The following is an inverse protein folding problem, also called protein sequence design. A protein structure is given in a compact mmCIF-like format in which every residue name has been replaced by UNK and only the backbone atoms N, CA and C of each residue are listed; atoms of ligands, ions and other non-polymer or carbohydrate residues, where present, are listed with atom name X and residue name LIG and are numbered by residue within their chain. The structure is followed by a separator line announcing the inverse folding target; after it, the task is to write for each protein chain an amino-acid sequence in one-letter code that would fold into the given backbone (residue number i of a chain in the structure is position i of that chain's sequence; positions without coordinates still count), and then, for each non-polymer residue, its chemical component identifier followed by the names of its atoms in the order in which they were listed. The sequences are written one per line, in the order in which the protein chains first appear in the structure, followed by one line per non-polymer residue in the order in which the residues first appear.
data_IF_374420311434
#
_entry.id   IF_374420311434
#
_cell.length_a   1.000
_cell.length_b   1.000
_cell.length_c   1.000
_cell.angle_alpha   90.00
_cell.angle_beta   90.00
_cell.angle_gamma   90.00
#
_symmetry.space_group_name_H-M   'P 1'
#
loop_
_entity.id
_entity.type
_entity.pdbx_description
1 polymer ?
#
# COMPACT_ATOMS: atom_id res chain seq x y z
N UNK A 1 -9.20 17.34 -3.95
CA UNK A 1 -9.03 18.38 -2.89
C UNK A 1 -7.79 19.66 -2.70
N UNK A 2 -6.32 18.48 -3.51
CA UNK A 2 -5.30 19.68 -3.54
C UNK A 2 -5.17 19.59 -4.94
N UNK A 3 -6.35 19.97 -6.21
CA UNK A 3 -5.92 20.25 -6.71
C UNK A 3 -4.91 19.71 -8.61
N UNK A 4 -4.48 18.08 -7.40
CA UNK A 4 -3.68 16.75 -8.12
C UNK A 4 -4.34 15.96 -9.31
N UNK A 5 -4.40 16.40 -10.80
CA UNK A 5 -5.09 14.94 -11.13
C UNK A 5 -5.08 13.55 -10.91
N UNK A 6 -6.08 13.24 -10.19
CA UNK A 6 -5.68 11.67 -9.08
C UNK A 6 -6.98 10.70 -10.01
N UNK A 7 -6.31 9.47 -9.69
CA UNK A 7 -6.93 8.20 -10.43
C UNK A 7 -7.07 7.18 -9.43
N UNK A 8 -7.94 6.75 -9.00
CA UNK A 8 -8.01 5.53 -8.22
C UNK A 8 -8.20 4.55 -8.88
N UNK A 9 -7.05 3.39 -8.95
CA UNK A 9 -7.36 2.06 -9.84
C UNK A 9 -7.31 0.87 -9.23
N UNK A 10 -8.57 0.42 -9.13
CA UNK A 10 -9.47 -1.16 -8.54
C UNK A 10 -8.39 -2.24 -8.76
N UNK A 11 -8.51 -3.38 -7.62
CA UNK A 11 -7.49 -4.13 -8.53
C UNK A 11 -8.30 -5.31 -7.21
N UNK A 12 -9.28 -5.18 -6.45
CA UNK A 12 -10.40 -6.33 -6.26
C UNK A 12 -11.51 -6.25 -6.22
N UNK A 13 -12.83 -7.23 -6.22
CA UNK A 13 -14.02 -6.87 -6.88
C UNK A 13 -14.60 -5.98 -6.43
N UNK A 14 -14.23 -5.20 -5.26
CA UNK A 14 -15.00 -4.81 -4.27
C UNK A 14 -14.59 -3.00 -4.86
N UNK A 15 -13.52 -2.91 -5.25
CA UNK A 15 -12.97 -2.08 -5.40
C UNK A 15 -13.45 -1.59 -7.05
N UNK A 16 -13.37 -2.53 -7.72
CA UNK A 16 -14.39 -2.58 -9.27
C UNK A 16 -15.76 -2.33 -9.06
N UNK A 17 -16.51 -2.98 -7.90
CA UNK A 17 -18.05 -2.38 -7.88
C UNK A 17 -18.26 -1.15 -7.56
N UNK A 18 -17.45 -0.57 -6.56
CA UNK A 18 -17.39 0.58 -6.50
C UNK A 18 -17.13 1.46 -7.84
N UNK A 19 -15.70 1.71 -8.66
CA UNK A 19 -14.69 2.58 -9.03
C UNK A 19 -15.64 2.08 -10.57
N UNK A 20 -16.89 1.32 -10.92
CA UNK A 20 -17.22 0.86 -12.23
C UNK A 20 -16.07 0.13 -13.10
N UNK A 21 -15.21 0.30 -12.72
CA UNK A 21 -13.67 -0.18 -13.75
C UNK A 21 -12.57 -0.77 -12.92
N UNK A 22 -11.90 -1.40 -13.23
CA UNK A 22 -10.28 -2.23 -12.91
C UNK A 22 -10.12 -3.43 -13.00
N UNK A 23 -9.50 -3.93 -12.33
CA UNK A 23 -9.16 -5.56 -12.76
C UNK A 23 -9.30 -6.05 -11.24
N UNK A 24 -10.26 -7.18 -11.27
CA UNK A 24 -10.31 -8.57 -9.89
C UNK A 24 -8.76 -9.42 -10.17
N UNK A 25 -8.00 -8.87 -9.73
CA UNK A 25 -6.61 -9.99 -9.71
C UNK A 25 -6.48 -10.73 -9.31
N UNK A 26 -7.02 -11.71 -8.25
CA UNK A 26 -7.37 -12.30 -7.71
C UNK A 26 -7.77 -14.12 -8.77
N UNK A 27 -8.88 -13.45 -9.74
CA UNK A 27 -9.36 -14.10 -10.88
C UNK A 27 -8.70 -14.17 -11.99
N UNK A 28 -7.47 -13.66 -11.87
CA UNK A 28 -6.96 -13.30 -13.23
C UNK A 28 -5.45 -14.46 -12.93
N UNK A 29 -5.09 -15.16 -14.44
CA UNK A 29 -4.50 -16.28 -14.54
C UNK A 29 -3.04 -15.51 -14.38
N UNK A 30 -2.13 -16.61 -13.54
CA UNK A 30 -0.71 -15.80 -12.95
C UNK A 30 -0.18 -15.10 -14.19
N UNK A 31 -0.11 -16.07 -15.07
CA UNK A 31 0.90 -15.63 -16.58
C UNK A 31 0.76 -14.68 -16.93
N UNK A 32 -0.50 -13.72 -16.81
CA UNK A 32 -1.30 -12.34 -17.52
C UNK A 32 -1.68 -11.35 -16.02
N UNK A 33 -1.45 -11.76 -14.80
CA UNK A 33 -1.72 -11.16 -13.54
C UNK A 33 -1.08 -9.76 -14.22
N UNK A 34 0.54 -10.04 -14.42
CA UNK A 34 1.16 -8.46 -14.24
C UNK A 34 0.95 -7.84 -15.02
N UNK A 35 0.67 -8.08 -16.48
CA UNK A 35 0.01 -7.75 -18.21
C UNK A 35 -1.18 -6.86 -17.54
N UNK A 36 -2.16 -8.09 -16.92
CA UNK A 36 -3.25 -6.71 -16.71
C UNK A 36 -3.61 -5.75 -16.02
N UNK A 37 -2.17 -5.16 -14.61
CA UNK A 37 -2.12 -4.53 -13.84
C UNK A 37 -1.17 -3.56 -14.77
N UNK A 38 -0.21 -3.99 -15.73
CA UNK A 38 0.44 -2.59 -16.63
C UNK A 38 -0.63 -2.34 -17.70
N UNK A 39 -1.31 -3.02 -17.80
CA UNK A 39 -2.14 -2.18 -19.09
C UNK A 39 -3.45 -1.44 -18.34
N UNK A 40 -3.61 -1.40 -17.13
CA UNK A 40 -4.42 -0.93 -16.60
C UNK A 40 -3.96 0.46 -15.96
N UNK A 41 -2.32 0.52 -15.35
CA UNK A 41 -1.73 2.00 -15.58
C UNK A 41 -1.46 2.70 -16.58
N UNK A 42 -1.02 2.00 -17.81
CA UNK A 42 -1.25 2.75 -19.35
C UNK A 42 -1.84 3.27 -19.50
N UNK A 43 -3.41 2.29 -18.86
CA UNK A 43 -4.62 3.37 -19.71
C UNK A 43 -4.75 4.74 -18.75
N UNK A 44 -4.34 4.35 -17.65
CA UNK A 44 -4.48 6.73 -16.85
C UNK A 44 -3.18 6.99 -16.55
N UNK A 45 -2.09 6.68 -16.93
CA UNK A 45 -0.80 6.99 -16.78
C UNK A 45 -0.41 8.63 -17.43
N UNK A 46 -1.29 8.73 -18.68
CA UNK A 46 -1.15 10.06 -19.41
C UNK A 46 -1.51 10.83 -18.77
N UNK A 47 -2.80 10.64 -18.16
CA UNK A 47 -4.00 11.97 -18.10
C UNK A 47 -3.97 12.03 -16.27
N UNK A 48 -3.49 11.65 -15.77
CA UNK A 48 -2.80 11.81 -14.40
C UNK A 48 -1.42 11.75 -13.51
N UNK A 49 -1.41 12.82 -12.61
CA UNK A 49 -0.10 13.18 -12.02
C UNK A 49 0.00 11.94 -11.14
N UNK A 50 -1.13 11.43 -10.15
CA UNK A 50 -1.08 10.80 -9.75
C UNK A 50 -1.80 9.53 -9.66
N UNK A 51 -1.75 7.99 -10.10
CA UNK A 51 -2.44 6.90 -9.42
C UNK A 51 -2.55 6.20 -8.00
N UNK A 52 -3.67 6.04 -8.24
CA UNK A 52 -3.50 5.33 -6.52
C UNK A 52 -4.25 3.73 -6.40
N UNK A 53 -3.20 3.17 -6.73
CA UNK A 53 -3.42 1.33 -6.91
C UNK A 53 -3.68 0.61 -5.17
N UNK A 54 -5.26 0.18 -6.12
CA UNK A 54 -5.56 -0.37 -4.80
C UNK A 54 -4.63 -1.44 -4.40
N UNK A 55 -4.02 -2.20 -2.91
CA UNK A 55 -2.94 -2.95 -2.48
C UNK A 55 -3.84 -4.22 -2.90
N UNK A 56 -3.34 -5.59 -2.79
CA UNK A 56 -3.96 -6.52 -2.81
C UNK A 56 -2.70 -7.69 -1.79
N UNK A 57 -3.56 -8.58 -0.98
CA UNK A 57 -2.88 -9.54 -0.43
C UNK A 57 -1.93 -8.90 0.63
N UNK A 58 -0.65 -9.97 1.05
CA UNK A 58 0.59 -9.07 1.60
C UNK A 58 1.31 -9.81 1.03
N UNK A 59 3.07 -9.46 1.31
CA UNK A 59 4.35 -10.35 1.11
C UNK A 59 4.06 -11.09 2.79
N UNK A 60 3.91 -10.73 3.61
CA UNK A 60 3.60 -12.14 5.07
C UNK A 60 3.28 -12.96 4.75
N UNK A 61 1.96 -13.30 3.89
CA UNK A 61 0.58 -14.14 3.65
C UNK A 61 1.12 -15.36 2.99
N UNK A 62 1.16 -16.45 3.66
CA UNK A 62 1.64 -17.30 2.85
C UNK A 62 1.32 -17.94 1.88
N UNK A 63 -0.31 -17.85 1.69
CA UNK A 63 -1.07 -18.19 0.50
C UNK A 63 -1.53 -17.00 -0.82
N UNK A 64 -0.89 -15.88 -0.18
CA UNK A 64 -0.92 -14.78 -1.06
C UNK A 64 0.38 -14.13 -2.10
N UNK A 65 0.02 -14.28 -3.86
CA UNK A 65 0.63 -13.81 -4.34
C UNK A 65 0.24 -11.86 -5.54
N UNK A 66 -1.04 -11.59 -4.84
CA UNK A 66 -1.08 -10.61 -5.67
C UNK A 66 -0.57 -8.95 -5.55
N UNK A 67 0.22 -9.29 -4.32
CA UNK A 67 1.66 -8.21 -3.95
C UNK A 67 2.35 -7.73 -4.44
N UNK A 68 3.26 -9.04 -5.12
CA UNK A 68 4.18 -9.19 -6.21
C UNK A 68 3.91 -8.74 -7.59
N UNK A 69 2.41 -9.26 -7.98
CA UNK A 69 2.12 -9.14 -9.30
C UNK A 69 1.53 -7.73 -9.07
N UNK A 70 0.85 -6.78 -8.32
CA UNK A 70 0.75 -5.76 -8.40
C UNK A 70 2.17 -4.98 -8.53
N UNK A 71 3.23 -4.86 -7.24
CA UNK A 71 4.29 -4.02 -7.69
C UNK A 71 4.89 -4.47 -9.03
N UNK A 72 5.17 -5.63 -10.00
CA UNK A 72 5.86 -5.82 -10.83
C UNK A 72 4.66 -5.27 -11.96
N UNK A 73 3.86 -5.53 -11.93
CA UNK A 73 2.52 -4.28 -13.64
C UNK A 73 2.53 -2.92 -13.16
N UNK A 74 2.93 -2.29 -11.93
CA UNK A 74 2.67 -1.16 -11.28
C UNK A 74 3.68 -0.57 -11.53
N UNK A 75 5.36 -0.97 -11.48
CA UNK A 75 6.03 -0.35 -10.93
C UNK A 75 6.30 0.63 -10.44
N UNK A 76 5.51 0.44 -8.87
CA UNK A 76 5.48 2.01 -8.49
C UNK A 76 6.34 2.91 -7.86
N UNK A 77 6.05 3.95 -7.80
CA UNK A 77 7.29 4.85 -7.23
C UNK A 77 7.02 5.35 -5.93
N UNK A 78 6.27 5.20 -4.86
CA UNK A 78 6.01 5.38 -4.10
C UNK A 78 4.96 3.91 -3.20
N UNK A 79 5.33 3.37 -2.32
CA UNK A 79 4.51 2.59 -1.46
C UNK A 79 3.73 3.06 0.35
N UNK A 80 2.70 2.98 0.39
CA UNK A 80 1.93 3.25 1.82
C UNK A 80 1.84 1.75 2.49
N UNK A 81 2.45 1.65 3.20
CA UNK A 81 2.62 0.09 4.15
C UNK A 81 1.49 0.51 4.73
N UNK A 82 0.23 -0.28 4.94
CA UNK A 82 -0.86 -0.67 5.60
C UNK A 82 -0.66 -1.43 6.68
N UNK A 83 -1.05 -1.30 8.04
CA UNK A 83 -0.88 -2.17 9.13
C UNK A 83 -1.74 -1.85 10.23
N UNK A 84 -2.19 -2.75 10.52
CA UNK A 84 -2.98 -2.90 12.20
C UNK A 84 -2.54 -2.62 13.15
N UNK A 85 -2.85 -1.22 14.23
CA UNK A 85 -2.31 -1.17 15.09
C UNK A 85 -2.35 -2.65 16.28
N UNK A 86 -1.25 -2.99 16.67
CA UNK A 86 -1.18 -3.90 17.65
C UNK A 86 -1.22 -5.32 17.11
N UNK A 87 -1.33 -5.73 15.71
CA UNK A 87 -1.51 -6.68 15.48
C UNK A 87 -0.13 -7.68 15.01
N UNK A 88 0.19 -8.98 15.87
CA UNK A 88 1.24 -9.74 15.88
C UNK A 88 1.51 -10.31 14.82
N UNK A 89 0.56 -11.44 14.51
CA UNK A 89 0.66 -12.41 13.58
C UNK A 89 -0.59 -12.08 12.68
N UNK A 90 -0.48 -12.93 11.08
CA UNK A 90 -1.52 -13.14 10.41
C UNK A 90 -2.60 -13.83 10.92
N UNK A 91 -3.79 -12.69 10.93
CA UNK A 91 -4.93 -13.53 11.56
C UNK A 91 -5.61 -14.83 11.22
N UNK A 92 -5.38 -15.59 10.08
CA UNK A 92 -5.79 -16.60 9.51
C UNK A 92 -4.93 -17.61 9.40
N UNK A 93 -3.38 -17.10 9.80
CA UNK A 93 -2.18 -18.33 9.85
C UNK A 93 -1.29 -17.67 10.95
N UNK A 94 -2.04 -17.87 12.38
CA UNK A 94 -1.20 -17.34 13.52
C UNK A 94 0.21 -17.62 13.52
N UNK A 95 0.79 -18.52 13.11
CA UNK A 95 1.98 -19.56 13.07
C UNK A 95 2.80 -18.70 12.50
N UNK A 96 2.59 -17.42 11.51
CA UNK A 96 3.18 -16.41 10.79
C UNK A 96 3.62 -15.13 11.68
N UNK A 97 4.35 -14.67 12.12
CA UNK A 97 4.76 -13.48 13.05
C UNK A 97 4.74 -12.68 12.15
N UNK A 98 4.29 -11.18 12.34
CA UNK A 98 4.78 -9.97 11.38
C UNK A 98 5.73 -9.22 12.23
N UNK A 99 6.94 -9.35 11.76
CA UNK A 99 8.61 -8.75 11.67
C UNK A 99 8.08 -7.55 12.75
N UNK A 100 9.54 -6.74 12.94
CA UNK A 100 9.14 -5.39 13.32
C UNK A 100 8.85 -4.39 11.82
N UNK A 101 8.09 -3.40 11.59
CA UNK A 101 7.72 -2.71 10.78
C UNK A 101 8.72 -1.99 9.41
N UNK A 102 10.07 -2.15 10.39
CA UNK A 102 11.48 -1.79 9.70
C UNK A 102 11.76 -2.70 8.91
N UNK A 103 11.50 -4.16 9.05
CA UNK A 103 11.61 -5.20 8.55
C UNK A 103 11.09 -5.21 7.14
N UNK A 104 9.85 -5.34 7.69
CA UNK A 104 8.46 -5.07 6.29
C UNK A 104 8.73 -4.31 5.65
N UNK A 105 9.38 -3.05 5.76
CA UNK A 105 9.38 -1.80 5.00
C UNK A 105 10.78 -2.00 3.67
N UNK A 106 11.38 -2.69 4.97
CA UNK A 106 12.91 -3.23 3.89
C UNK A 106 12.64 -4.35 2.68
N UNK A 107 11.58 -5.19 3.24
CA UNK A 107 11.33 -5.68 1.88
C UNK A 107 10.61 -5.97 0.98
N UNK A 108 9.26 -4.62 1.40
CA UNK A 108 8.59 -3.99 0.78
C UNK A 108 9.29 -3.32 -0.67
N UNK A 109 10.24 -2.65 -0.01
CA UNK A 109 11.34 -1.73 -0.56
C UNK A 109 12.31 -2.77 -2.07
N UNK A 110 12.74 -3.66 -1.21
CA UNK A 110 13.64 -4.63 -1.68
C UNK A 110 12.91 -5.53 -2.58
N UNK A 111 11.95 -5.46 -2.82
CA UNK A 111 10.60 -6.73 -3.86
C UNK A 111 10.48 -6.05 -4.56
N UNK A 112 10.09 -4.34 -4.46
CA UNK A 112 10.04 -3.46 -5.36
C UNK A 112 10.88 -3.19 -6.32
N UNK A 113 11.69 -3.14 -6.03
CA UNK A 113 12.47 -3.05 -6.67
C UNK A 113 14.17 -3.91 -7.29
N UNK A 114 13.76 -4.87 -7.38
CA UNK A 114 13.98 -6.57 -7.38
C UNK A 114 15.71 -6.07 -6.96
N UNK A 115 15.98 -6.21 -6.07
CA UNK A 115 17.48 -6.04 -5.80
C UNK A 115 18.20 -4.74 -6.54
N UNK A 116 17.45 -3.88 -6.85
CA UNK A 116 18.43 -2.64 -7.84
C UNK A 116 18.20 -2.93 -9.66
N UNK A 117 17.40 -3.95 -9.79
CA UNK A 117 16.88 -4.58 -11.35
C UNK A 117 15.79 -3.55 -11.82
N UNK A 118 15.20 -3.19 -10.96
CA UNK A 118 13.73 -2.31 -11.16
C UNK A 118 14.18 -0.72 -10.92
N UNK A 119 13.08 0.45 -11.48
CA UNK A 119 13.26 1.68 -10.80
C UNK A 119 13.28 1.56 -9.32
N UNK A 120 13.93 2.77 -8.73
CA UNK A 120 13.62 3.20 -7.22
C UNK A 120 12.50 3.44 -6.92
N UNK A 121 11.86 2.27 -5.56
CA UNK A 121 10.30 2.50 -5.07
C UNK A 121 10.79 2.69 -3.12
N UNK A 122 9.72 3.32 -2.65
CA UNK A 122 10.06 3.84 -1.32
C UNK A 122 8.62 3.43 -0.44
N UNK A 123 9.03 3.13 0.89
CA UNK A 123 7.55 3.06 1.55
C UNK A 123 7.46 4.20 2.05
N UNK A 124 6.71 5.12 1.67
CA UNK A 124 6.23 6.91 1.91
C UNK A 124 5.86 7.25 3.20
N UNK A 125 5.24 5.85 3.59
CA UNK A 125 4.65 6.25 5.40
C UNK A 125 3.36 5.28 5.14
N UNK A 126 2.94 5.40 6.56
CA UNK A 126 2.48 4.02 7.23
C UNK A 126 0.44 4.29 7.49
N UNK A 127 -0.18 3.27 6.70
CA UNK A 127 -1.18 3.49 6.85
C UNK A 127 -1.80 2.98 8.46
N UNK A 128 -1.91 3.28 9.71
CA UNK A 128 -1.93 2.60 10.56
C UNK A 128 -3.58 2.40 11.23
N UNK A 129 -4.06 1.55 10.87
CA UNK A 129 -5.43 0.86 11.25
C UNK A 129 -5.74 0.81 12.73
N UNK A 130 -6.34 1.92 12.99
CA UNK A 130 -6.60 1.87 14.92
C UNK A 130 -7.87 1.66 15.26
N UNK A 131 -8.80 1.33 14.35
CA UNK A 131 -10.30 1.14 14.83
C UNK A 131 -10.63 -0.07 16.23
N UNK A 132 -9.71 -0.65 16.67
CA UNK A 132 -10.21 -1.34 17.81
C UNK A 132 -9.71 -0.28 19.12
N UNK A 133 -8.77 0.88 19.17
CA UNK A 133 -8.44 1.82 20.06
C UNK A 133 -9.02 2.60 20.21
N UNK A 134 -8.94 3.49 21.21
CA UNK A 134 -9.64 4.89 22.05
C UNK A 134 -8.85 5.45 20.97
N UNK A 135 -9.47 6.95 20.92
CA UNK A 135 -8.82 7.94 20.01
C UNK A 135 -7.55 8.74 21.00
N UNK A 136 -7.64 8.24 22.21
CA UNK A 136 -6.22 8.75 22.87
C UNK A 136 -5.21 7.43 22.59
N UNK A 137 -5.35 6.57 22.45
CA UNK A 137 -4.68 4.49 22.43
C UNK A 137 -4.23 4.89 20.96
N UNK A 138 -5.03 5.70 19.90
CA UNK A 138 -4.50 5.55 18.66
C UNK A 138 -3.83 6.98 17.97
N UNK A 139 -3.90 7.72 18.74
CA UNK A 139 -3.18 9.00 18.55
C UNK A 139 -1.20 8.29 19.11
N UNK A 140 -1.51 8.25 20.16
CA UNK A 140 -0.14 7.07 20.77
C UNK A 140 0.48 6.41 19.88
N UNK A 141 -0.38 4.91 19.16
CA UNK A 141 -0.24 4.25 18.25
C UNK A 141 0.90 5.05 17.09
N UNK A 142 0.21 6.04 16.73
CA UNK A 142 0.69 6.61 15.70
C UNK A 142 2.09 7.51 15.50
N UNK A 143 2.21 7.47 16.77
CA UNK A 143 3.11 8.90 17.29
C UNK A 143 4.18 7.27 17.78
N UNK A 144 4.07 6.67 18.36
CA UNK A 144 5.00 5.15 18.82
C UNK A 144 5.22 4.93 17.23
N UNK A 145 4.64 4.61 15.87
CA UNK A 145 4.81 3.99 14.74
C UNK A 145 6.23 4.88 14.00
N UNK A 146 5.42 6.01 14.19
CA UNK A 146 6.12 7.55 13.52
C UNK A 146 7.76 7.49 14.30
N UNK A 147 7.59 7.53 15.41
CA UNK A 147 9.07 7.04 16.06
C UNK A 147 9.99 5.99 15.55
N UNK A 148 9.73 5.07 15.84
CA UNK A 148 10.05 3.45 15.26
C UNK A 148 10.18 3.84 14.31
N UNK A 149 9.79 4.25 12.94
CA UNK A 149 9.89 3.87 11.18
C UNK A 149 10.64 5.47 10.93
N UNK A 150 10.51 6.54 11.74
CA UNK A 150 10.94 7.57 11.03
C UNK A 150 9.86 7.98 10.02
N UNK A 151 9.15 7.58 9.70
CA UNK A 151 8.08 7.99 8.52
C UNK A 151 6.94 8.43 8.88
N UNK A 152 6.29 8.89 8.02
CA UNK A 152 4.76 9.81 8.25
C UNK A 152 3.91 8.62 8.42
N UNK A 153 2.95 8.58 9.68
CA UNK A 153 2.23 7.85 10.00
C UNK A 153 0.81 8.60 10.05
N UNK A 154 -0.74 7.69 9.50
CA UNK A 154 -1.84 8.27 10.18
C UNK A 154 -2.73 7.08 10.13
N UNK A 155 -3.83 7.37 10.72
CA UNK A 155 -4.74 6.36 10.80
C UNK A 155 -5.81 7.62 9.66
N UNK A 156 -5.68 6.81 8.34
CA UNK A 156 -6.50 7.98 7.31
C UNK A 156 -7.70 8.23 7.33
N UNK A 157 -8.45 6.93 8.07
CA UNK A 157 -10.17 7.42 8.50
C UNK A 157 -10.64 8.03 9.56
N UNK A 158 -9.59 7.81 10.46
CA UNK A 158 -9.60 8.42 11.59
C UNK A 158 -9.34 10.22 11.53
N UNK A 159 -8.28 10.16 11.19
CA UNK A 159 -7.14 11.52 11.48
C UNK A 159 -6.85 12.14 10.01
N UNK A 160 -7.35 11.60 8.81
CA UNK A 160 -6.97 11.93 7.70
C UNK A 160 -5.98 11.17 6.76
N UNK A 161 -5.64 11.75 5.42
CA UNK A 161 -4.70 10.90 4.48
C UNK A 161 -3.68 12.06 4.84
N UNK A 162 -4.12 13.31 5.16
CA UNK A 162 -3.01 14.62 4.61
C UNK A 162 -1.30 14.38 4.57
N UNK A 163 -0.79 13.54 6.09
CA UNK A 163 0.54 13.57 5.92
C UNK A 163 0.99 12.21 5.08
N UNK A 164 0.52 11.40 5.06
CA UNK A 164 1.23 10.35 3.91
C UNK A 164 0.50 11.33 2.23
N UNK A 165 0.15 11.69 2.07
CA UNK A 165 -0.31 12.60 0.63
C UNK A 165 0.65 13.04 0.74
N UNK A 166 1.13 14.08 1.51
CA UNK A 166 2.55 15.12 1.76
C UNK A 166 3.74 14.57 1.40
N UNK A 167 4.00 13.32 1.82
CA UNK A 167 4.65 12.54 1.81
C UNK A 167 4.98 11.74 0.41
N UNK A 168 4.00 11.65 -0.38
CA UNK A 168 3.90 10.79 -1.74
C UNK A 168 4.49 12.02 -2.63
N UNK A 169 3.47 13.34 -2.71
CA UNK A 169 3.93 14.44 -2.98
C UNK A 169 5.33 15.25 -3.29
N UNK A 170 6.16 14.60 -2.37
CA UNK A 170 7.12 15.28 -2.19
C UNK A 170 7.08 16.74 -0.82
N UNK A 171 5.82 17.15 -0.80
CA UNK A 171 5.47 18.39 -0.02
C UNK A 171 5.80 18.05 1.65
N UNK A 172 6.11 16.90 1.94
CA UNK A 172 6.57 16.41 3.39
C UNK A 172 7.93 17.53 4.43
N UNK A 173 7.72 18.63 5.05
CA UNK A 173 8.48 19.34 5.56
C UNK A 173 8.98 18.41 6.87
#
# INVERSE_FOLDING_TARGET
RRGVRSQFLATGQIGVAIAGEGIALDAVRLDFATGAVEQLVLRHGLGHELLWIEGQGSLLHPASTGTYTLMRGALPTHLILAHRAGQESIARAPWVRIPPLSDVIALHEAVARAAGALPPARVAGIALNTGRLSDADARAAVDQTAAETGLPVSDVLRFGAAPLVDSVLGNAR
#
